data_IF_234460605197
#
_entry.id   IF_234460605197
#
_cell.length_a   1.000
_cell.length_b   1.000
_cell.length_c   1.000
_cell.angle_alpha   90.00
_cell.angle_beta   90.00
_cell.angle_gamma   90.00
#
_symmetry.space_group_name_H-M   'P 1'
#
loop_
_entity.id
_entity.type
_entity.pdbx_description
1 polymer ?
#
# COMPACT_ATOMS: atom_id res chain seq x y z
N UNK A 1 -14.41 2.34 9.52
CA UNK A 1 -13.02 1.24 8.70
C UNK A 1 -12.92 1.78 7.32
N UNK A 2 -11.44 2.10 7.04
CA UNK A 2 -10.90 2.85 5.78
C UNK A 2 -10.50 1.91 5.47
N UNK A 3 -9.86 1.87 3.87
CA UNK A 3 -9.47 1.35 3.05
C UNK A 3 -8.00 2.49 2.57
N UNK A 4 -7.16 2.16 2.84
CA UNK A 4 -6.08 2.92 2.00
C UNK A 4 -5.61 1.98 1.06
N UNK A 5 -5.56 2.31 -0.28
CA UNK A 5 -5.37 1.98 -1.35
C UNK A 5 -3.84 2.63 -2.06
N UNK A 6 -2.89 1.99 -2.35
CA UNK A 6 -1.59 2.64 -3.19
C UNK A 6 -1.90 1.58 -4.59
N UNK A 7 -1.76 2.36 -5.58
CA UNK A 7 -1.69 1.63 -7.14
C UNK A 7 -0.31 2.12 -7.09
N UNK A 8 0.68 0.95 -7.75
CA UNK A 8 2.36 0.96 -8.23
C UNK A 8 2.35 1.29 -9.34
N UNK A 9 2.99 1.83 -9.86
CA UNK A 9 3.74 1.63 -11.34
C UNK A 9 5.09 2.15 -11.47
N UNK A 10 5.88 0.87 -11.43
CA UNK A 10 7.14 0.08 -11.30
C UNK A 10 7.73 1.29 -11.93
N UNK A 11 9.04 1.75 -11.74
CA UNK A 11 10.49 1.95 -13.55
C UNK A 11 10.63 0.76 -13.71
N UNK A 12 10.88 1.01 -15.32
CA UNK A 12 11.00 -0.11 -16.07
C UNK A 12 12.24 -0.99 -15.43
N UNK A 13 13.52 -0.24 -15.12
CA UNK A 13 14.49 -0.69 -14.48
C UNK A 13 14.11 -1.80 -13.20
N UNK A 14 12.98 -1.40 -12.07
CA UNK A 14 12.77 -2.22 -11.40
C UNK A 14 12.18 -3.52 -11.46
N UNK A 15 13.19 -4.54 -10.85
CA UNK A 15 13.12 -6.28 -11.40
C UNK A 15 11.75 -6.54 -10.16
N UNK A 16 11.07 -7.54 -10.93
CA UNK A 16 10.04 -8.57 -9.98
C UNK A 16 10.77 -8.84 -8.66
N UNK A 17 11.99 -9.30 -8.72
CA UNK A 17 12.47 -9.78 -7.59
C UNK A 17 12.65 -8.24 -6.38
N UNK A 18 12.94 -7.17 -6.49
CA UNK A 18 12.80 -6.29 -5.30
C UNK A 18 11.79 -5.70 -5.39
N UNK A 19 10.45 -5.68 -6.43
CA UNK A 19 9.36 -5.21 -6.22
C UNK A 19 8.56 -6.21 -5.27
N UNK A 20 8.18 -7.27 -5.36
CA UNK A 20 7.96 -8.87 -4.64
C UNK A 20 8.66 -8.29 -2.83
N UNK A 21 9.76 -8.28 -2.91
CA UNK A 21 11.06 -8.06 -1.78
C UNK A 21 10.60 -6.40 -0.66
N UNK A 22 10.15 -5.70 -1.64
CA UNK A 22 9.78 -4.01 -1.03
C UNK A 22 7.69 -4.31 -0.61
N UNK A 23 6.99 -5.16 -1.39
CA UNK A 23 5.50 -5.10 -0.74
C UNK A 23 5.99 -6.51 0.28
N UNK A 24 6.46 -7.13 0.42
CA UNK A 24 6.66 -7.81 1.55
C UNK A 24 7.42 -7.01 2.61
N UNK A 25 8.11 -6.50 2.86
CA UNK A 25 8.32 -5.72 3.80
C UNK A 25 7.09 -4.51 4.11
N UNK A 26 6.09 -4.45 3.10
CA UNK A 26 5.17 -3.16 3.65
C UNK A 26 4.12 -3.93 4.44
N UNK A 27 3.74 -5.31 4.18
CA UNK A 27 3.63 -6.53 5.26
C UNK A 27 3.24 -6.23 6.70
N UNK A 28 4.81 -5.94 6.76
CA UNK A 28 5.41 -5.87 7.96
C UNK A 28 4.87 -4.47 9.23
N UNK A 29 4.37 -3.63 8.13
CA UNK A 29 3.66 -2.16 8.69
C UNK A 29 2.49 -2.84 9.85
N UNK A 30 1.71 -4.19 9.16
CA UNK A 30 0.68 -4.04 10.21
C UNK A 30 1.02 -4.42 11.54
N UNK A 31 2.33 -5.09 11.81
CA UNK A 31 3.27 -5.44 13.04
C UNK A 31 3.57 -4.04 14.23
N UNK A 32 3.96 -3.29 13.24
CA UNK A 32 4.73 -1.98 14.24
C UNK A 32 3.63 -0.40 14.11
N UNK A 33 2.53 -0.60 13.13
CA UNK A 33 2.03 0.63 12.95
C UNK A 33 0.70 0.07 13.48
N UNK A 34 0.00 0.84 14.69
CA UNK A 34 -0.86 1.25 15.47
C UNK A 34 -2.46 1.41 14.10
N UNK A 35 -3.57 -0.01 14.23
CA UNK A 35 -4.53 0.66 13.80
C UNK A 35 -4.71 0.15 12.38
N UNK A 36 -3.75 -0.74 11.80
CA UNK A 36 -3.86 -1.74 10.91
C UNK A 36 -3.87 -2.89 10.86
N UNK A 37 -5.13 -2.91 10.28
CA UNK A 37 -6.26 -4.16 10.70
C UNK A 37 -6.08 -5.33 9.61
N UNK A 38 -5.52 -5.48 8.58
CA UNK A 38 -5.19 -6.08 7.65
C UNK A 38 -4.16 -5.23 6.39
N UNK A 39 -3.41 -6.41 6.04
CA UNK A 39 -3.08 -5.63 4.24
C UNK A 39 -2.69 -7.06 3.82
N UNK A 40 -3.00 -6.07 2.11
CA UNK A 40 -2.70 -7.37 1.21
C UNK A 40 -2.09 -6.30 0.05
N UNK A 41 -1.24 -7.06 -0.84
CA UNK A 41 -0.34 -6.68 -1.76
C UNK A 41 -0.60 -7.70 -2.92
N UNK A 42 0.17 -7.33 -4.09
CA UNK A 42 -0.16 -7.87 -5.09
C UNK A 42 0.17 -7.32 -6.50
N UNK A 43 -0.05 -8.25 -7.65
CA UNK A 43 -0.56 -7.63 -8.95
C UNK A 43 -1.48 -7.56 -9.34
N UNK A 44 -1.71 -6.76 -9.62
CA UNK A 44 -2.71 -5.94 -10.31
C UNK A 44 -3.53 -6.72 -11.60
N UNK A 45 -4.55 -7.67 -11.49
CA UNK A 45 -4.90 -8.58 -12.76
C UNK A 45 -5.66 -7.86 -13.41
N UNK A 46 -6.04 -6.72 -13.74
CA UNK A 46 -7.18 -5.95 -14.45
C UNK A 46 -6.13 -5.55 -15.60
N UNK A 47 -7.06 -6.01 -16.72
CA UNK A 47 -6.62 -5.12 -18.23
C UNK A 47 -6.69 -4.13 -18.37
N UNK A 48 -7.08 -3.23 -17.54
CA UNK A 48 -7.13 -2.01 -17.49
C UNK A 48 -6.16 -0.93 -16.26
N UNK A 49 -5.06 -2.06 -16.53
CA UNK A 49 -3.98 -1.26 -14.95
C UNK A 49 -4.02 -0.01 -15.31
N UNK A 50 -3.82 0.43 -16.49
CA UNK A 50 -2.81 1.84 -17.35
C UNK A 50 -1.40 1.90 -16.82
N UNK A 51 -0.72 0.92 -16.52
CA UNK A 51 0.67 0.69 -16.14
C UNK A 51 0.62 0.65 -14.68
N UNK A 52 -0.21 0.81 -13.98
CA UNK A 52 -0.16 0.34 -12.33
C UNK A 52 0.25 -1.25 -12.22
N UNK A 53 0.96 -1.82 -12.06
CA UNK A 53 0.87 -3.38 -12.49
C UNK A 53 0.98 -4.41 -10.99
N UNK A 54 0.69 -3.13 -10.11
CA UNK A 54 0.79 -3.71 -8.96
C UNK A 54 0.07 -2.95 -7.57
N UNK A 55 0.09 -2.81 -6.59
CA UNK A 55 -1.21 -2.20 -5.34
C UNK A 55 -0.96 -3.01 -3.95
N UNK A 56 -1.01 -2.05 -3.31
CA UNK A 56 -0.81 -2.11 -1.70
C UNK A 56 -2.76 -1.85 -0.87
N UNK A 57 -3.30 -2.84 -0.50
CA UNK A 57 -4.60 -2.31 0.08
C UNK A 57 -4.31 -2.28 1.52
N UNK A 58 -4.31 -1.20 2.67
CA UNK A 58 -4.60 -1.41 3.81
C UNK A 58 -5.83 -1.44 4.62
N UNK A 59 -5.91 -1.85 5.35
CA UNK A 59 -7.73 -1.58 6.01
C UNK A 59 -7.41 -0.77 7.37
N UNK A 60 -7.40 0.65 8.24
CA UNK A 60 -7.71 1.46 9.23
C UNK A 60 -8.84 1.18 9.47
N UNK A 61 -8.57 0.94 11.14
CA UNK A 61 -9.48 0.49 12.10
C UNK A 61 -10.23 2.30 12.15
N UNK A 62 -10.06 3.37 11.29
CA UNK A 62 -10.61 4.79 11.72
C UNK A 62 -9.82 5.55 10.92
N UNK A 63 -10.14 6.34 10.36
CA UNK A 63 -9.74 7.68 9.54
C UNK A 63 -7.99 8.48 10.81
N UNK A 64 -8.35 8.45 11.59
CA UNK A 64 -7.55 8.96 13.11
C UNK A 64 -6.07 7.80 13.00
N UNK A 65 -6.53 6.93 12.78
CA UNK A 65 -5.17 5.72 12.52
C UNK A 65 -4.32 6.17 11.43
N UNK A 66 -5.08 6.06 10.28
CA UNK A 66 -4.92 6.57 8.89
C UNK A 66 -3.92 7.58 9.11
N UNK A 67 -4.49 8.76 9.31
CA UNK A 67 -3.68 10.45 9.24
C UNK A 67 -2.18 9.90 10.19
N UNK A 68 -2.56 8.66 11.44
CA UNK A 68 -1.53 9.38 12.37
C UNK A 68 -0.09 8.64 11.72
N UNK A 69 -0.59 7.24 10.74
CA UNK A 69 0.46 6.55 10.00
C UNK A 69 1.23 7.31 9.44
N UNK A 70 1.21 8.44 8.28
CA UNK A 70 1.38 8.93 7.62
C UNK A 70 3.33 9.87 7.86
N UNK A 71 3.30 9.85 9.69
CA UNK A 71 4.68 10.43 9.91
C UNK A 71 4.90 9.35 10.76
N UNK A 72 4.88 8.13 10.87
CA UNK A 72 5.28 7.06 11.31
C UNK A 72 6.73 6.77 10.55
N UNK A 73 7.74 6.97 11.48
CA UNK A 73 9.18 6.21 11.17
C UNK A 73 9.14 4.63 10.29
N UNK A 74 8.08 3.71 10.17
CA UNK A 74 8.46 2.94 9.25
C UNK A 74 7.61 2.97 7.85
N UNK A 75 6.59 3.82 8.07
CA UNK A 75 5.71 4.24 7.20
C UNK A 75 6.65 4.72 5.82
N UNK A 76 7.43 6.44 6.72
CA UNK A 76 8.31 6.79 5.86
C UNK A 76 9.33 6.16 5.46
N UNK A 77 10.31 5.19 5.78
CA UNK A 77 11.02 4.34 5.22
C UNK A 77 10.45 3.53 3.90
N UNK A 78 9.23 3.14 4.02
CA UNK A 78 8.20 2.54 2.55
C UNK A 78 7.87 3.76 2.18
N UNK A 79 7.77 4.84 2.14
CA UNK A 79 7.66 5.57 1.16
C UNK A 79 8.79 5.95 0.04
N UNK A 80 10.17 6.05 1.11
CA UNK A 80 11.42 6.45 0.49
C UNK A 80 11.57 5.33 -0.34
N UNK A 81 11.53 3.88 -0.11
CA UNK A 81 11.65 2.58 -0.84
C UNK A 81 10.91 2.24 -2.12
N UNK A 82 9.48 3.31 -2.10
CA UNK A 82 8.46 3.37 -3.30
C UNK A 82 9.44 3.62 -3.94
N UNK A 83 9.53 5.30 -3.82
CA UNK A 83 9.85 6.24 -4.18
C UNK A 83 11.29 5.82 -5.44
N UNK A 84 12.05 4.92 -4.67
CA UNK A 84 13.57 4.66 -5.59
C UNK A 84 12.66 3.22 -6.90
N UNK A 85 11.63 2.86 -6.47
CA UNK A 85 11.30 1.53 -7.01
C UNK A 85 10.43 1.80 -8.23
N UNK A 86 9.01 2.88 -7.97
CA UNK A 86 8.35 3.13 -9.17
C UNK A 86 7.98 4.61 -9.41
N UNK A 87 7.75 4.59 -10.38
CA UNK A 87 8.00 5.79 -11.62
C UNK A 87 6.88 6.57 -10.69
N UNK A 88 5.73 5.83 -10.61
CA UNK A 88 4.05 6.84 -10.12
C UNK A 88 3.78 6.46 -8.91
N UNK A 89 2.80 6.69 -8.53
CA UNK A 89 1.70 6.11 -7.33
C UNK A 89 0.82 6.85 -7.49
N UNK A 90 -0.55 6.23 -7.10
CA UNK A 90 -2.17 6.78 -6.82
C UNK A 90 -2.29 6.34 -5.91
N UNK A 91 -2.81 7.14 -4.58
CA UNK A 91 -3.36 6.81 -3.11
C UNK A 91 -4.90 6.90 -3.31
N UNK A 92 -5.60 6.21 -2.89
CA UNK A 92 -7.01 6.08 -2.74
C UNK A 92 -6.80 5.74 -1.21
N UNK A 93 -7.81 6.36 -0.71
CA UNK A 93 -8.43 6.47 0.92
C UNK A 93 -10.10 6.54 0.22
N UNK A 94 -10.62 5.19 0.88
CA UNK A 94 -12.09 4.94 0.94
C UNK A 94 -12.39 4.36 2.36
N UNK A 95 -13.55 5.25 2.53
CA UNK A 95 -14.36 4.61 4.07
C UNK A 95 -15.06 3.29 3.53
N UNK A 96 -15.09 2.33 4.12
CA UNK A 96 -15.66 1.40 3.90
C UNK A 96 -16.64 1.12 4.76
N UNK A 97 -18.35 0.76 4.52
CA UNK A 97 -19.19 0.21 5.66
C UNK A 97 -18.92 -1.12 5.10
N UNK A 98 -19.47 -1.23 7.11
CA UNK A 98 -19.42 -2.90 7.13
C UNK A 98 -20.33 -3.40 5.98
N UNK A 99 -19.87 -4.76 5.80
CA UNK A 99 -20.48 -5.69 4.98
C UNK A 99 -21.09 -6.64 5.64
N UNK A 100 -22.26 -6.64 5.80
CA UNK A 100 -22.62 -7.92 6.48
C UNK A 100 -23.27 -9.24 5.66
N UNK A 101 -22.75 -10.24 5.61
CA UNK A 101 -22.16 -11.26 4.92
C UNK A 101 -23.41 -12.39 5.74
#
# INVERSE_FOLDING_TARGET
>A
MIAHVVLLQPKATTTNEELSAFLERVRVLQQVVSGIVAISVGENRSNYHGGFTHGIIMHFVDEAHLQAHHTHPAHVAVVTELDGLCQQSIDFDLPITEIEL
#
